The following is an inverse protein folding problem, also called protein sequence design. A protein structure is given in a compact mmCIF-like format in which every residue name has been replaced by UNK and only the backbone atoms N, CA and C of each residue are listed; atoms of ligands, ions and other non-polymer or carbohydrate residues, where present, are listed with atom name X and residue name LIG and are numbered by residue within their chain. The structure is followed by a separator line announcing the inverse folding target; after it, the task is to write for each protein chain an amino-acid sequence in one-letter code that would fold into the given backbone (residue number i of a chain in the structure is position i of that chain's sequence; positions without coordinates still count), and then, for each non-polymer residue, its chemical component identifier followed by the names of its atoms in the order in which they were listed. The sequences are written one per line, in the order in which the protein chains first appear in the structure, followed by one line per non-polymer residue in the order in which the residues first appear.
data_IF_803912946515
#
_entry.id   IF_803912946515
#
_cell.length_a   1.000
_cell.length_b   1.000
_cell.length_c   1.000
_cell.angle_alpha   90.00
_cell.angle_beta   90.00
_cell.angle_gamma   90.00
#
_symmetry.space_group_name_H-M   'P 1'
#
loop_
_entity.id
_entity.type
_entity.pdbx_description
1 polymer ?
#
# COMPACT_ATOMS: atom_id res chain seq x y z
N UNK A 1 -7.47 32.46 13.35
CA UNK A 1 -7.00 30.99 13.13
C UNK A 1 -8.15 30.15 12.64
N UNK A 2 -8.47 29.73 11.35
CA UNK A 2 -8.81 29.26 10.60
C UNK A 2 -8.30 27.63 11.45
N UNK A 3 -9.16 26.90 11.99
CA UNK A 3 -9.71 25.02 12.37
C UNK A 3 -8.77 24.54 11.42
N UNK A 4 -7.90 23.88 11.74
CA UNK A 4 -6.98 22.93 10.98
C UNK A 4 -7.99 21.56 10.08
N UNK A 5 -8.45 21.18 11.06
CA UNK A 5 -9.80 20.27 10.95
C UNK A 5 -11.21 20.75 10.27
N UNK A 6 -11.94 20.12 9.46
CA UNK A 6 -13.10 20.68 9.63
C UNK A 6 -14.19 19.99 10.55
N UNK A 7 -15.74 20.56 10.61
CA UNK A 7 -16.23 20.55 11.54
C UNK A 7 -16.61 18.93 11.19
N UNK A 8 -16.71 18.06 10.13
CA UNK A 8 -17.15 17.28 9.16
C UNK A 8 -15.68 16.28 9.81
N UNK A 9 -15.07 16.71 10.29
CA UNK A 9 -13.81 15.60 10.75
C UNK A 9 -14.31 14.49 11.57
N UNK A 10 -13.36 13.14 11.27
CA UNK A 10 -13.88 12.25 12.21
C UNK A 10 -13.71 11.97 13.38
N UNK A 11 -14.45 11.51 14.33
CA UNK A 11 -14.07 11.41 15.65
C UNK A 11 -15.38 10.46 16.31
N UNK A 12 -15.05 9.56 16.95
CA UNK A 12 -15.50 8.29 17.29
C UNK A 12 -17.28 8.51 18.59
N UNK A 13 -16.82 10.31 19.02
CA UNK A 13 -17.68 10.69 19.95
C UNK A 13 -18.75 11.56 19.39
N UNK A 14 -18.14 11.74 18.18
CA UNK A 14 -19.10 13.23 17.33
C UNK A 14 -20.10 12.63 16.26
N UNK A 15 -20.23 11.02 16.05
CA UNK A 15 -20.85 10.34 15.33
C UNK A 15 -22.33 10.57 15.27
N UNK A 16 -23.35 11.33 14.22
CA UNK A 16 -24.39 11.96 14.41
C UNK A 16 -25.56 10.34 14.51
N UNK A 17 -27.04 10.43 14.66
CA UNK A 17 -27.70 9.49 14.37
C UNK A 17 -27.98 8.90 13.02
N UNK A 18 -27.97 8.36 12.58
CA UNK A 18 -28.08 7.85 10.81
C UNK A 18 -29.50 7.03 10.74
N UNK A 19 -30.07 6.94 9.33
CA UNK A 19 -30.90 6.54 9.16
C UNK A 19 -30.26 4.53 9.09
N UNK A 20 -31.71 4.22 8.97
CA UNK A 20 -31.46 2.64 8.95
C UNK A 20 -30.57 2.31 7.87
N UNK A 21 -29.95 1.00 7.63
CA UNK A 21 -28.96 0.45 7.22
C UNK A 21 -29.66 -0.31 6.10
N UNK A 22 -29.65 -0.05 5.06
CA UNK A 22 -29.85 -0.64 3.41
C UNK A 22 -29.31 -2.02 3.62
N UNK A 23 -30.69 -2.67 3.40
CA UNK A 23 -30.09 -4.40 2.90
C UNK A 23 -29.58 -4.75 1.62
N UNK A 24 -28.43 -5.46 1.84
CA UNK A 24 -28.14 -5.43 0.16
C UNK A 24 -27.88 -6.77 0.02
N UNK A 25 -28.12 -7.62 -0.61
CA UNK A 25 -28.40 -8.98 -0.98
C UNK A 25 -27.37 -9.50 -2.01
N UNK A 26 -26.98 -8.39 -2.79
CA UNK A 26 -25.50 -9.43 -4.04
C UNK A 26 -24.27 -8.75 -3.50
N UNK A 27 -23.80 -8.08 -2.43
CA UNK A 27 -22.37 -7.86 -2.05
C UNK A 27 -21.64 -8.80 -1.34
N UNK A 28 -22.82 -9.57 -0.31
CA UNK A 28 -22.37 -10.57 0.46
C UNK A 28 -23.01 -12.10 0.41
N UNK A 29 -23.29 -12.66 -0.55
CA UNK A 29 -24.09 -14.01 -0.93
C UNK A 29 -23.27 -14.61 0.40
N UNK A 30 -21.98 -15.27 0.02
CA UNK A 30 -20.93 -15.83 0.95
C UNK A 30 -20.02 -15.48 1.35
N UNK A 31 -20.01 -15.98 2.69
CA UNK A 31 -18.58 -15.75 3.45
C UNK A 31 -17.97 -14.52 3.69
N UNK A 32 -18.87 -13.65 3.77
CA UNK A 32 -18.67 -12.27 4.31
C UNK A 32 -19.18 -11.89 5.68
N UNK A 33 -18.08 -11.51 5.98
CA UNK A 33 -18.50 -10.61 7.81
C UNK A 33 -18.55 -9.06 7.84
N UNK A 34 -19.25 -8.53 8.43
CA UNK A 34 -18.98 -7.14 9.21
C UNK A 34 -18.15 -7.33 10.20
N UNK A 35 -17.02 -5.99 9.95
CA UNK A 35 -16.31 -5.71 11.25
C UNK A 35 -17.28 -5.13 11.95
N UNK A 36 -16.45 -4.87 13.22
CA UNK A 36 -17.29 -4.14 14.59
C UNK A 36 -16.35 -3.25 14.16
N UNK A 37 -17.11 -1.68 14.67
CA UNK A 37 -16.54 -0.40 14.60
C UNK A 37 -16.01 -0.09 15.91
N UNK A 38 -15.18 0.71 16.25
CA UNK A 38 -15.23 1.04 17.58
C UNK A 38 -13.39 -0.35 18.30
N UNK A 39 -13.64 -0.21 19.43
CA UNK A 39 -12.12 -0.58 20.15
C UNK A 39 -10.34 -1.23 19.62
N UNK A 40 -10.56 0.70 18.83
CA UNK A 40 -8.86 0.26 18.23
C UNK A 40 -7.73 0.48 19.14
N UNK A 41 -6.68 -0.88 19.00
CA UNK A 41 -5.82 -0.65 19.80
C UNK A 41 -4.76 -0.23 19.10
N UNK A 42 -4.21 0.69 18.79
CA UNK A 42 -3.49 1.13 17.66
C UNK A 42 -2.59 -0.14 17.12
N UNK A 43 -3.52 -0.94 16.46
CA UNK A 43 -2.26 -2.28 15.97
C UNK A 43 -2.05 -1.65 14.65
N UNK A 44 -0.93 -1.83 13.92
CA UNK A 44 -0.48 -1.67 12.80
C UNK A 44 -0.51 -3.08 11.91
N UNK A 45 -0.92 -2.94 10.45
CA UNK A 45 -0.67 -3.70 9.82
C UNK A 45 0.68 -3.97 9.07
N UNK A 46 1.45 -5.70 9.15
CA UNK A 46 2.76 -5.58 9.36
C UNK A 46 3.20 -5.11 8.09
N UNK A 47 2.64 -5.38 6.93
CA UNK A 47 2.88 -4.41 5.65
C UNK A 47 3.01 -3.09 5.90
N UNK A 48 2.52 -2.37 6.63
CA UNK A 48 2.40 -0.96 6.67
C UNK A 48 3.78 -0.21 7.35
N UNK A 49 4.14 -1.13 8.19
CA UNK A 49 5.55 -1.15 9.12
C UNK A 49 6.58 -1.33 8.32
N UNK A 50 6.60 -2.69 7.61
CA UNK A 50 7.53 -2.87 7.01
C UNK A 50 8.13 -2.11 5.68
N UNK A 51 7.19 -1.61 5.40
CA UNK A 51 6.76 -0.76 4.26
C UNK A 51 8.49 0.02 4.29
N UNK A 52 9.23 0.45 4.99
CA UNK A 52 10.00 1.63 5.33
C UNK A 52 10.92 0.94 6.14
N UNK A 53 12.15 0.79 5.95
CA UNK A 53 13.14 0.62 7.06
C UNK A 53 13.75 2.08 7.69
N UNK A 54 14.00 1.95 8.87
CA UNK A 54 15.41 3.24 9.17
C UNK A 54 16.07 3.25 7.77
N UNK A 55 16.80 2.60 7.58
CA UNK A 55 18.03 2.38 6.20
C UNK A 55 17.18 3.63 5.27
N UNK A 56 16.37 2.62 4.99
CA UNK A 56 15.50 3.55 3.83
C UNK A 56 14.77 4.70 4.06
N UNK A 57 14.72 4.82 4.86
CA UNK A 57 14.15 6.58 5.11
C UNK A 57 15.79 7.57 5.41
N UNK A 58 16.44 7.12 5.93
CA UNK A 58 17.94 7.74 5.78
C UNK A 58 17.85 7.77 4.13
N UNK A 59 18.17 6.93 3.66
CA UNK A 59 18.04 6.63 2.14
C UNK A 59 17.58 8.14 1.20
N UNK A 60 16.19 8.09 1.52
CA UNK A 60 15.09 8.72 1.31
C UNK A 60 15.56 10.32 1.10
N UNK A 61 15.82 10.64 2.50
CA UNK A 61 16.11 12.45 3.23
C UNK A 61 17.82 12.67 2.87
N UNK A 62 18.67 11.54 2.09
CA UNK A 62 20.09 11.71 1.39
C UNK A 62 19.99 12.18 0.18
N UNK A 63 18.77 11.24 -0.48
CA UNK A 63 18.52 11.82 -1.82
C UNK A 63 17.67 12.65 -2.02
N UNK A 64 16.75 12.91 -1.33
CA UNK A 64 16.20 14.51 -1.14
C UNK A 64 17.21 15.72 -1.03
N UNK A 65 18.23 15.77 0.00
CA UNK A 65 19.33 16.39 0.14
C UNK A 65 19.90 16.61 -0.84
N UNK A 66 20.67 15.53 -1.78
CA UNK A 66 21.31 15.48 -3.27
C UNK A 66 20.69 16.79 -4.23
N UNK A 67 18.89 16.01 -4.41
CA UNK A 67 18.29 17.15 -5.21
C UNK A 67 18.26 18.39 -4.93
N UNK A 68 18.35 19.00 -3.11
CA UNK A 68 17.84 20.51 -3.00
C UNK A 68 19.41 20.88 -3.39
N UNK A 69 20.20 20.01 -3.37
CA UNK A 69 21.75 20.64 -3.37
C UNK A 69 21.98 20.80 -4.57
N UNK A 70 21.59 20.01 -5.70
CA UNK A 70 21.78 19.95 -6.79
C UNK A 70 22.63 18.89 -7.81
N UNK A 71 23.31 18.04 -6.69
CA UNK A 71 24.38 17.11 -6.85
C UNK A 71 23.44 16.04 -7.23
N UNK A 72 22.32 15.61 -7.27
CA UNK A 72 21.59 14.98 -8.22
C UNK A 72 20.19 15.35 -8.49
N UNK A 73 19.61 14.88 -9.99
CA UNK A 73 18.57 15.13 -10.65
C UNK A 73 17.34 14.71 -10.44
N UNK A 74 16.36 14.61 -10.63
CA UNK A 74 14.96 13.52 -10.91
C UNK A 74 14.76 13.02 -11.84
N UNK A 75 14.99 11.54 -11.80
CA UNK A 75 14.81 10.74 -13.24
C UNK A 75 13.53 11.17 -13.71
N UNK A 76 13.45 10.96 -14.94
CA UNK A 76 12.17 11.34 -15.54
C UNK A 76 10.81 10.67 -15.44
N UNK A 77 11.30 9.37 -14.81
CA UNK A 77 10.05 8.66 -14.50
C UNK A 77 9.01 8.83 -12.84
N UNK A 78 10.06 9.49 -12.25
CA UNK A 78 9.93 10.50 -11.09
C UNK A 78 9.08 11.35 -11.13
N UNK A 79 8.82 12.42 -12.04
CA UNK A 79 8.38 13.32 -12.41
C UNK A 79 7.18 13.20 -12.93
N UNK A 80 6.60 12.08 -13.27
CA UNK A 80 5.10 11.60 -13.55
C UNK A 80 4.40 11.56 -11.93
N UNK A 81 3.13 11.95 -12.57
CA UNK A 81 2.07 12.13 -11.90
C UNK A 81 1.91 10.45 -10.91
N UNK A 82 1.92 10.18 -10.26
CA UNK A 82 1.55 8.84 -10.03
C UNK A 82 -0.02 8.77 -8.89
N UNK A 83 -0.35 9.91 -8.90
CA UNK A 83 -1.51 10.46 -8.12
C UNK A 83 -1.78 9.19 -6.72
N UNK A 84 -0.59 8.81 -5.98
CA UNK A 84 -0.40 8.65 -4.74
C UNK A 84 -0.28 8.85 -3.81
N UNK A 85 -0.94 9.10 -2.81
CA UNK A 85 -0.19 10.10 -1.73
C UNK A 85 -0.89 9.99 -0.45
N UNK A 86 0.55 9.72 0.65
CA UNK A 86 -0.13 8.88 2.27
C UNK A 86 0.57 9.82 2.72
N UNK A 87 -0.08 11.46 3.32
CA UNK A 87 0.48 11.94 4.24
C UNK A 87 -0.39 12.11 5.49
N UNK A 88 -0.16 13.01 6.33
CA UNK A 88 -1.25 13.47 7.48
C UNK A 88 -2.40 13.82 7.10
N UNK A 89 -3.07 14.49 6.24
CA UNK A 89 -4.32 14.95 5.68
C UNK A 89 -4.92 13.40 4.75
N UNK A 90 -4.40 12.78 3.84
CA UNK A 90 -4.83 12.70 2.92
C UNK A 90 -4.01 11.17 2.79
N UNK A 91 -4.48 9.52 3.09
CA UNK A 91 -4.57 8.48 2.16
C UNK A 91 -4.99 7.96 0.86
N UNK A 92 -4.69 8.20 -0.22
CA UNK A 92 -4.94 8.44 -1.39
C UNK A 92 -4.36 7.21 -2.17
N UNK A 93 -5.08 6.25 -3.10
CA UNK A 93 -4.32 5.11 -3.41
C UNK A 93 -4.77 5.13 -5.00
N UNK A 94 -4.01 5.00 -6.03
CA UNK A 94 -3.72 5.46 -7.42
C UNK A 94 -2.97 3.90 -8.23
N UNK A 95 -3.84 3.08 -9.07
CA UNK A 95 -3.11 1.99 -9.38
C UNK A 95 -2.31 2.55 -10.68
N UNK A 96 -0.89 1.84 -10.82
CA UNK A 96 -0.08 2.11 -11.71
C UNK A 96 -1.07 1.16 -13.35
N UNK A 97 -1.12 2.09 -14.26
CA UNK A 97 -1.13 1.84 -15.39
C UNK A 97 -0.29 0.32 -16.19
N UNK A 98 -1.27 -0.57 -16.59
CA UNK A 98 -0.67 -2.05 -16.74
C UNK A 98 -0.02 -1.43 -18.14
N UNK A 99 0.31 -0.81 -18.66
CA UNK A 99 1.55 -0.16 -19.38
C UNK A 99 2.57 0.25 -18.93
N UNK A 100 2.62 0.92 -17.55
CA UNK A 100 3.90 1.31 -16.94
C UNK A 100 4.36 0.16 -15.86
N UNK A 101 3.64 -0.95 -15.79
CA UNK A 101 3.50 -2.21 -14.75
C UNK A 101 4.18 -3.22 -15.74
N UNK A 102 4.36 -2.57 -16.82
CA UNK A 102 4.90 -3.54 -17.79
C UNK A 102 6.78 -3.61 -18.14
N UNK A 103 6.58 -1.99 -18.17
CA UNK A 103 8.40 -1.20 -18.72
C UNK A 103 8.48 -1.38 -17.20
N UNK A 104 8.29 -1.12 -15.88
CA UNK A 104 9.02 -1.20 -14.91
C UNK A 104 9.32 -3.18 -14.73
N UNK A 105 8.32 -3.85 -14.86
CA UNK A 105 8.65 -5.10 -14.87
C UNK A 105 10.01 -5.99 -15.31
N UNK A 106 9.83 -5.18 -16.89
CA UNK A 106 10.55 -5.07 -17.65
C UNK A 106 12.29 -4.79 -16.90
N UNK A 107 12.22 -3.68 -16.35
CA UNK A 107 13.43 -3.35 -16.46
C UNK A 107 14.03 -3.89 -14.87
N UNK A 108 13.10 -3.65 -13.79
CA UNK A 108 13.10 -4.14 -12.60
C UNK A 108 13.89 -5.96 -12.53
N UNK A 109 12.76 -6.52 -13.23
CA UNK A 109 12.89 -8.15 -13.06
C UNK A 109 13.86 -8.60 -14.27
N UNK A 110 14.12 -7.54 -15.48
CA UNK A 110 15.22 -8.09 -16.37
C UNK A 110 16.49 -7.69 -15.52
N UNK A 111 16.58 -6.79 -14.88
CA UNK A 111 17.96 -6.25 -13.87
C UNK A 111 18.07 -8.02 -12.34
N UNK A 112 16.85 -7.92 -12.02
CA UNK A 112 17.38 -9.24 -10.85
C UNK A 112 17.26 -10.37 -11.02
N UNK A 113 16.71 -11.06 -12.98
CA UNK A 113 17.04 -11.98 -13.65
C UNK A 113 18.32 -12.42 -13.81
N UNK A 114 18.77 -11.03 -14.63
CA UNK A 114 19.99 -10.92 -14.80
C UNK A 114 21.13 -11.20 -14.15
N UNK A 115 21.49 -10.15 -12.89
CA UNK A 115 22.27 -10.34 -11.51
C UNK A 115 21.86 -11.59 -11.42
N UNK A 116 20.54 -12.91 -10.67
CA UNK A 116 20.46 -13.92 -10.67
C UNK A 116 21.20 -14.75 -11.30
N UNK A 117 21.18 -14.51 -12.64
CA UNK A 117 21.66 -15.93 -13.38
C UNK A 117 23.60 -15.81 -13.74
N UNK A 118 24.30 -14.54 -13.65
CA UNK A 118 25.32 -13.69 -13.66
C UNK A 118 26.02 -14.46 -12.38
N UNK A 119 25.67 -15.16 -11.51
CA UNK A 119 25.77 -15.32 -10.07
C UNK A 119 26.06 -17.13 -10.64
N UNK A 120 24.78 -17.51 -10.44
CA UNK A 120 24.58 -19.14 -11.02
C UNK A 120 25.19 -19.68 -12.03
N UNK A 121 24.92 -18.40 -13.23
CA UNK A 121 25.24 -19.66 -14.68
C UNK A 121 26.77 -20.12 -14.81
N UNK A 122 27.64 -18.92 -14.48
CA UNK A 122 29.25 -19.42 -14.26
C UNK A 122 29.14 -21.02 -13.42
N UNK A 123 29.02 -20.51 -12.25
CA UNK A 123 29.05 -21.91 -11.59
C UNK A 123 28.30 -23.00 -11.46
N UNK A 124 27.16 -23.16 -12.43
CA UNK A 124 26.66 -24.78 -13.14
C UNK A 124 27.84 -24.79 -14.36
N UNK A 125 28.31 -23.99 -15.54
CA UNK A 125 29.22 -23.98 -16.43
C UNK A 125 30.27 -24.63 -15.93
N UNK A 126 30.85 -24.27 -14.84
CA UNK A 126 32.18 -24.68 -14.38
C UNK A 126 32.19 -26.54 -13.44
N UNK A 127 30.89 -26.26 -12.94
CA UNK A 127 29.87 -28.10 -12.38
C UNK A 127 30.24 -28.97 -13.38
N UNK A 128 29.33 -28.28 -14.42
CA UNK A 128 28.63 -29.54 -15.62
C UNK A 128 29.98 -29.52 -16.40
N UNK A 129 30.81 -28.81 -16.80
CA UNK A 129 31.97 -28.91 -17.52
C UNK A 129 33.04 -30.01 -16.77
N UNK A 130 33.02 -29.68 -15.54
CA UNK A 130 33.76 -30.81 -14.25
C UNK A 130 33.30 -32.45 -14.60
N UNK A 131 32.10 -32.21 -14.76
CA UNK A 131 31.18 -33.73 -14.45
C UNK A 131 31.25 -34.33 -15.50
N UNK A 132 31.62 -33.95 -16.91
CA UNK A 132 31.82 -34.39 -18.00
C UNK A 132 33.29 -35.16 -18.53
N UNK A 133 33.62 -36.16 -18.75
CA UNK A 133 34.78 -36.73 -18.59
C UNK A 133 35.57 -35.95 -20.38
N UNK A 134 37.10 -35.99 -19.93
CA UNK A 134 38.00 -36.21 -21.14
C UNK A 134 38.46 -34.73 -21.46
N UNK A 135 36.98 -33.43 -21.92
CA UNK A 135 37.60 -32.40 -22.58
C UNK A 135 36.65 -31.51 -22.25
N UNK A 136 37.10 -31.01 -20.98
CA UNK A 136 37.04 -29.72 -19.63
C UNK A 136 36.77 -28.39 -20.44
N UNK A 137 37.20 -27.93 -21.82
CA UNK A 137 37.51 -26.40 -21.97
C UNK A 137 36.36 -26.94 -23.59
N UNK A 138 36.07 -27.85 -23.85
CA UNK A 138 35.25 -28.23 -25.13
C UNK A 138 34.30 -28.48 -24.46
N UNK A 139 33.55 -29.16 -23.24
CA UNK A 139 32.46 -29.24 -22.87
C UNK A 139 32.09 -27.77 -22.32
N UNK A 140 32.75 -27.14 -21.91
CA UNK A 140 32.37 -25.99 -20.45
C UNK A 140 31.96 -25.20 -22.30
N UNK A 141 32.61 -24.94 -23.24
CA UNK A 141 32.34 -23.98 -24.86
C UNK A 141 30.45 -24.32 -25.33
N UNK A 142 30.80 -25.42 -24.85
CA UNK A 142 29.40 -26.45 -25.45
C UNK A 142 28.34 -25.83 -24.70
N UNK A 143 28.36 -25.77 -23.01
CA UNK A 143 27.37 -26.02 -22.37
C UNK A 143 27.23 -24.37 -22.53
N UNK A 144 28.36 -23.29 -22.61
CA UNK A 144 27.83 -21.94 -22.87
C UNK A 144 27.16 -21.56 -24.25
N UNK A 145 27.57 -22.18 -24.54
CA UNK A 145 27.02 -21.78 -26.15
C UNK A 145 25.54 -22.20 -26.31
N UNK A 146 25.01 -23.27 -25.64
CA UNK A 146 24.23 -23.97 -25.25
C UNK A 146 23.17 -23.33 -24.16
N UNK A 147 23.61 -22.66 -23.57
CA UNK A 147 22.58 -21.81 -22.75
C UNK A 147 23.31 -20.20 -22.51
N UNK A 148 24.01 -19.54 -23.34
CA UNK A 148 24.07 -18.38 -22.97
C UNK A 148 23.03 -17.23 -24.02
N UNK A 149 21.88 -17.93 -24.14
CA UNK A 149 20.28 -17.40 -24.21
C UNK A 149 19.77 -16.96 -22.71
N UNK A 150 20.21 -17.72 -21.90
CA UNK A 150 19.64 -18.12 -21.02
C UNK A 150 20.22 -16.81 -19.78
N UNK A 151 21.40 -16.10 -20.29
CA UNK A 151 22.08 -14.78 -20.07
C UNK A 151 21.35 -13.40 -20.68
N UNK A 152 21.39 -13.65 -22.06
CA UNK A 152 21.35 -12.56 -22.85
C UNK A 152 19.66 -12.04 -23.17
N UNK A 153 19.09 -12.85 -23.01
CA UNK A 153 17.46 -12.46 -22.58
C UNK A 153 17.17 -11.27 -21.66
N UNK A 154 17.26 -11.65 -20.11
CA UNK A 154 17.30 -10.98 -19.38
C UNK A 154 18.24 -9.89 -19.51
N UNK A 155 19.41 -9.68 -19.91
CA UNK A 155 20.14 -8.62 -20.63
C UNK A 155 19.76 -7.94 -21.15
N UNK A 156 18.53 -8.30 -22.51
CA UNK A 156 18.42 -7.80 -23.46
C UNK A 156 16.69 -6.94 -22.54
N UNK A 157 16.25 -7.46 -21.64
CA UNK A 157 14.75 -7.13 -21.26
C UNK A 157 15.01 -5.92 -20.41
N UNK A 158 16.44 -5.59 -19.60
CA UNK A 158 16.89 -5.02 -18.84
C UNK A 158 17.14 -4.04 -19.51
N UNK A 159 18.17 -4.42 -20.64
CA UNK A 159 18.96 -3.01 -21.73
C UNK A 159 17.47 -2.17 -22.09
N UNK A 160 16.26 -2.95 -23.19
CA UNK A 160 15.30 -2.22 -23.67
C UNK A 160 14.52 -1.96 -22.17
N UNK A 161 14.43 -2.23 -21.04
CA UNK A 161 13.87 -1.76 -20.02
C UNK A 161 14.15 -0.57 -19.45
N UNK A 162 15.23 -0.29 -19.56
CA UNK A 162 16.13 0.73 -18.97
C UNK A 162 15.95 1.69 -19.99
N UNK A 163 16.36 1.55 -21.29
CA UNK A 163 15.97 2.62 -22.67
C UNK A 163 14.49 3.32 -22.36
N UNK A 164 13.51 2.80 -22.26
CA UNK A 164 12.44 3.18 -21.86
C UNK A 164 12.27 3.85 -20.22
N UNK A 165 12.08 3.10 -19.43
CA UNK A 165 12.17 3.80 -18.34
C UNK A 165 13.07 5.10 -18.10
N UNK A 166 14.10 5.24 -18.43
CA UNK A 166 15.19 6.46 -18.29
C UNK A 166 15.47 7.60 -19.26
N UNK A 167 14.83 6.57 -20.79
CA UNK A 167 15.13 7.78 -21.93
C UNK A 167 13.98 8.12 -22.58
N UNK A 168 12.58 7.30 -22.72
CA UNK A 168 11.40 7.36 -23.74
C UNK A 168 10.44 7.33 -22.54
N UNK A 169 10.39 7.61 -21.67
CA UNK A 169 9.37 7.71 -20.37
C UNK A 169 8.34 8.38 -20.59
N UNK A 170 8.80 9.99 -21.13
CA UNK A 170 7.56 10.42 -21.53
C UNK A 170 6.28 9.91 -22.95
N UNK A 171 6.98 9.41 -23.39
CA UNK A 171 6.32 8.58 -24.84
C UNK A 171 6.10 7.45 -24.21
N UNK A 172 6.80 6.57 -23.36
CA UNK A 172 5.81 5.45 -23.43
C UNK A 172 5.35 5.14 -21.93
N UNK A 173 5.81 5.12 -21.03
CA UNK A 173 5.63 4.98 -19.45
C UNK A 173 4.06 6.10 -19.35
N UNK A 174 2.95 5.52 -19.14
CA UNK A 174 2.08 6.54 -18.90
C UNK A 174 1.61 6.29 -17.23
N UNK A 175 1.22 7.18 -16.39
CA UNK A 175 1.01 6.84 -14.57
C UNK A 175 -0.76 6.34 -14.93
N UNK A 176 -0.95 6.42 -13.82
CA UNK A 176 -2.50 5.85 -13.23
C UNK A 176 -3.12 7.40 -14.60
N UNK A 177 -4.62 6.47 -14.70
CA UNK A 177 -5.66 7.63 -14.55
C UNK A 177 -5.90 8.54 -13.81
N UNK A 178 -5.43 8.00 -12.71
CA UNK A 178 -6.12 9.02 -11.76
C UNK A 178 -6.12 8.23 -10.49
N UNK A 179 -6.35 8.82 -9.16
CA UNK A 179 -6.93 8.43 -7.64
C UNK A 179 -7.70 7.28 -7.89
N UNK A 180 -8.18 6.19 -7.16
CA UNK A 180 -8.97 5.11 -7.13
C UNK A 180 -9.98 5.85 -6.05
N UNK A 181 -9.90 6.13 -4.67
CA UNK A 181 -10.37 6.32 -3.96
C UNK A 181 -9.36 7.53 -2.64
N UNK A 182 -9.71 8.15 -1.95
CA UNK A 182 -9.08 8.55 -1.02
C UNK A 182 -9.48 9.12 0.31
N UNK A 183 -8.54 8.50 0.91
CA UNK A 183 -9.37 9.19 2.58
C UNK A 183 -8.51 9.96 3.33
N UNK A 184 -9.57 11.45 3.41
CA UNK A 184 -9.04 12.61 4.16
C UNK A 184 -9.32 12.83 5.45
N UNK A 185 -8.21 12.58 6.39
CA UNK A 185 -8.54 12.90 8.10
C UNK A 185 -8.82 14.21 8.21
N UNK A 186 -8.14 15.25 7.60
CA UNK A 186 -8.90 16.53 7.99
C UNK A 186 -10.30 16.80 7.75
N UNK A 187 -10.62 16.27 6.52
CA UNK A 187 -12.34 16.55 6.22
C UNK A 187 -13.18 15.43 6.70
N UNK A 188 -12.66 13.96 7.27
CA UNK A 188 -13.53 13.57 7.63
C UNK A 188 -13.91 12.34 6.07
N UNK A 189 -13.53 12.65 5.35
CA UNK A 189 -14.31 12.56 4.38
C UNK A 189 -13.86 11.05 3.44
N UNK A 190 -14.56 9.85 2.59
CA UNK A 190 -14.39 8.86 1.93
C UNK A 190 -14.63 9.24 0.51
N UNK A 191 -13.25 9.70 0.10
CA UNK A 191 -14.07 10.02 -1.82
C UNK A 191 -13.58 8.83 -2.61
N UNK A 192 -14.64 8.17 -3.46
CA UNK A 192 -14.36 7.37 -4.75
C UNK A 192 -14.35 8.06 -5.88
N UNK A 193 -13.57 8.03 -6.66
CA UNK A 193 -13.06 8.30 -7.97
C UNK A 193 -13.80 7.56 -9.17
N UNK A 194 -15.05 7.82 -9.95
CA UNK A 194 -15.58 6.87 -10.63
C UNK A 194 -14.82 7.55 -12.49
N UNK A 195 -14.44 6.18 -12.64
CA UNK A 195 -13.92 6.41 -14.20
C UNK A 195 -14.99 5.62 -15.11
N UNK A 196 -16.07 5.21 -14.81
CA UNK A 196 -17.18 4.64 -15.92
C UNK A 196 -17.43 5.36 -17.15
N UNK A 197 -17.95 6.34 -16.94
CA UNK A 197 -17.87 7.59 -18.07
C UNK A 197 -16.77 7.78 -18.61
N UNK A 198 -16.05 6.86 -19.23
CA UNK A 198 -14.62 6.91 -19.98
C UNK A 198 -14.65 8.19 -21.01
N UNK A 199 -16.30 8.26 -21.60
CA UNK A 199 -16.22 9.22 -22.72
C UNK A 199 -16.33 10.48 -22.46
N UNK A 200 -17.11 10.54 -21.20
CA UNK A 200 -16.85 11.72 -20.62
C UNK A 200 -15.72 12.70 -19.96
N UNK A 201 -15.09 11.72 -19.36
CA UNK A 201 -13.41 12.05 -18.82
C UNK A 201 -12.99 12.28 -20.24
N UNK A 202 -12.66 11.53 -21.51
CA UNK A 202 -11.62 11.55 -22.47
C UNK A 202 -11.74 13.18 -23.11
N UNK A 203 -13.43 13.46 -22.72
CA UNK A 203 -13.51 15.08 -23.69
C UNK A 203 -13.24 15.89 -22.64
N UNK A 204 -13.69 15.90 -21.45
CA UNK A 204 -13.97 16.57 -20.67
C UNK A 204 -12.91 16.95 -19.94
N UNK A 205 -11.98 15.76 -19.17
CA UNK A 205 -10.56 15.93 -17.94
C UNK A 205 -11.37 15.51 -16.52
N UNK A 206 -12.70 15.72 -16.82
CA UNK A 206 -13.33 15.54 -15.52
C UNK A 206 -13.78 13.97 -14.91
N UNK A 207 -13.27 13.77 -13.60
CA UNK A 207 -13.69 12.45 -13.20
C UNK A 207 -14.90 12.61 -12.45
N UNK A 208 -16.01 11.68 -12.18
CA UNK A 208 -16.90 11.24 -10.93
C UNK A 208 -16.49 11.42 -9.77
N UNK A 209 -16.99 12.31 -8.88
CA UNK A 209 -16.26 12.19 -7.77
C UNK A 209 -17.36 11.38 -6.94
N UNK A 210 -17.43 10.61 -6.15
CA UNK A 210 -18.11 10.26 -4.92
C UNK A 210 -17.65 10.66 -3.54
N UNK A 211 -18.43 11.56 -2.65
CA UNK A 211 -17.83 12.11 -1.46
C UNK A 211 -18.59 12.05 -0.44
N UNK A 212 -18.85 10.81 0.89
CA UNK A 212 -18.91 10.57 2.04
C UNK A 212 -18.12 10.30 3.18
N UNK A 213 -19.05 10.72 4.37
CA UNK A 213 -18.60 10.88 5.81
C UNK A 213 -18.05 9.42 5.73
N UNK A 214 -16.82 9.52 6.35
CA UNK A 214 -16.11 8.02 6.88
C UNK A 214 -17.05 6.94 7.92
N UNK A 215 -18.15 7.81 8.49
CA UNK A 215 -18.77 7.36 9.15
C UNK A 215 -19.80 6.22 8.59
N UNK A 216 -20.22 6.64 7.96
CA UNK A 216 -21.31 5.95 6.44
C UNK A 216 -20.91 4.95 5.76
N UNK A 217 -19.89 4.42 6.02
CA UNK A 217 -19.10 3.29 5.56
C UNK A 217 -18.95 1.89 6.73
N UNK A 218 -18.93 1.05 6.33
CA UNK A 218 -19.08 -0.47 7.28
C UNK A 218 -17.80 -1.45 6.49
N UNK A 219 -17.36 -1.97 7.30
CA UNK A 219 -16.19 -2.91 7.12
C UNK A 219 -16.35 -3.98 6.60
N UNK A 220 -15.92 -4.72 5.29
CA UNK A 220 -16.74 -6.66 5.30
C UNK A 220 -14.96 -7.09 5.13
N UNK A 221 -15.25 -8.07 5.52
CA UNK A 221 -14.34 -9.48 5.35
C UNK A 221 -14.68 -10.23 4.48
N UNK A 222 -14.24 -10.18 3.01
CA UNK A 222 -15.33 -11.69 2.20
C UNK A 222 -14.23 -12.73 2.30
N UNK A 223 -14.79 -14.16 2.26
CA UNK A 223 -13.85 -15.43 2.21
C UNK A 223 -14.39 -16.09 0.93
N UNK A 224 -13.40 -16.58 0.65
CA UNK A 224 -13.29 -17.63 -0.48
C UNK A 224 -12.20 -18.54 -0.99
N UNK A 225 -12.51 -19.69 -1.40
CA UNK A 225 -11.53 -20.71 -1.88
C UNK A 225 -10.85 -20.01 -3.19
N UNK A 226 -9.51 -20.16 -3.51
CA UNK A 226 -8.73 -20.04 -4.46
C UNK A 226 -8.91 -21.28 -5.70
N UNK A 227 -8.62 -20.99 -6.71
CA UNK A 227 -7.93 -22.31 -7.42
C UNK A 227 -7.85 -23.37 -6.71
N UNK A 228 -6.66 -23.44 -5.81
CA UNK A 228 -6.14 -24.84 -5.10
C UNK A 228 -7.36 -25.32 -3.75
N UNK A 229 -8.24 -24.61 -3.64
CA UNK A 229 -9.29 -24.88 -2.27
C UNK A 229 -8.94 -24.08 -0.75
N UNK A 230 -7.81 -23.64 -0.81
CA UNK A 230 -7.30 -22.45 0.32
C UNK A 230 -8.53 -21.12 0.27
N UNK A 231 -8.79 -20.94 1.33
CA UNK A 231 -9.75 -19.83 1.95
C UNK A 231 -8.61 -18.34 2.04
N UNK A 232 -8.89 -17.60 1.23
CA UNK A 232 -8.14 -16.14 1.64
C UNK A 232 -9.42 -15.12 1.85
N UNK A 233 -8.97 -14.71 2.58
CA UNK A 233 -9.96 -13.51 3.01
C UNK A 233 -8.89 -12.30 2.48
N UNK A 234 -9.94 -11.35 2.13
CA UNK A 234 -10.09 -9.66 1.54
C UNK A 234 -11.06 -8.05 2.22
N UNK A 235 -10.36 -7.60 2.69
CA UNK A 235 -11.17 -6.23 3.37
C UNK A 235 -11.61 -5.71 1.69
N UNK A 236 -12.88 -5.23 2.19
CA UNK A 236 -13.95 -4.36 1.82
C UNK A 236 -14.36 -2.90 2.71
N UNK A 237 -14.27 -2.18 2.20
CA UNK A 237 -14.94 -0.69 2.62
C UNK A 237 -16.47 -0.25 1.94
N UNK A 238 -17.97 -0.53 1.85
CA UNK A 238 -18.74 -0.59 1.76
C UNK A 238 -19.68 0.44 2.32
N UNK A 239 -20.09 1.06 1.10
CA UNK A 239 -20.81 2.41 1.77
C UNK A 239 -21.98 1.77 2.36
N UNK A 240 -22.67 2.30 3.71
CA UNK A 240 -23.66 2.19 3.89
C UNK A 240 -25.19 2.42 3.26
N UNK A 241 -25.94 3.00 2.70
CA UNK A 241 -26.68 3.68 1.79
C UNK A 241 -26.55 3.46 0.23
N UNK A 242 -25.27 3.70 -0.40
CA UNK A 242 -25.11 3.69 -1.74
C UNK A 242 -24.34 2.69 -2.03
N UNK A 243 -24.30 2.38 -3.10
CA UNK A 243 -24.10 0.92 -4.14
C UNK A 243 -22.65 1.08 -4.48
N UNK A 244 -21.81 1.51 -3.88
CA UNK A 244 -20.32 1.53 -3.34
C UNK A 244 -19.43 1.20 -2.81
N UNK A 245 -18.08 0.47 -2.94
CA UNK A 245 -17.08 -0.57 -2.66
C UNK A 245 -16.22 -0.05 -2.64
N UNK A 246 -15.15 -0.12 -1.91
CA UNK A 246 -13.97 -0.30 -2.27
C UNK A 246 -12.68 -1.15 -1.93
N UNK A 247 -11.85 -2.25 -2.71
CA UNK A 247 -11.22 -2.87 -2.62
C UNK A 247 -10.00 -2.51 -1.60
N UNK A 248 -10.24 -2.92 -0.23
CA UNK A 248 -8.84 -2.68 0.57
C UNK A 248 -7.31 -3.33 0.17
N UNK A 249 -7.70 -4.31 -0.95
CA UNK A 249 -6.22 -4.82 -0.88
C UNK A 249 -5.11 -3.90 -1.19
N UNK A 250 -4.58 -2.58 -1.31
CA UNK A 250 -3.90 -1.94 -1.36
C UNK A 250 -3.13 -1.77 0.18
N UNK A 251 -4.02 -1.66 1.19
CA UNK A 251 -3.40 -1.53 2.32
C UNK A 251 -3.08 -3.05 3.12
N UNK A 252 -4.01 -3.83 2.72
CA UNK A 252 -3.44 -5.32 3.35
C UNK A 252 -4.23 -6.16 1.89
N UNK A 253 -2.71 -6.52 1.64
CA UNK A 253 -3.21 -7.78 0.62
C UNK A 253 -4.40 -9.42 1.10
N UNK A 254 -4.56 -9.60 0.10
CA UNK A 254 -5.62 -10.92 0.27
C UNK A 254 -4.44 -12.33 1.21
N UNK A 255 -5.03 -12.84 2.50
CA UNK A 255 -4.10 -13.56 3.04
C UNK A 255 -5.43 -14.69 3.72
N UNK A 256 -4.46 -15.99 4.07
CA UNK A 256 -5.31 -16.97 4.50
C UNK A 256 -5.72 -17.09 5.96
N UNK A 257 -5.01 -15.63 6.49
CA UNK A 257 -5.33 -15.20 7.84
C UNK A 257 -6.30 -13.96 8.01
N UNK A 258 -7.30 -13.42 8.72
CA UNK A 258 -8.06 -12.77 9.19
C UNK A 258 -7.34 -11.40 9.85
N UNK A 259 -6.37 -12.12 10.99
CA UNK A 259 -5.74 -11.13 11.53
C UNK A 259 -5.13 -9.80 10.48
N UNK A 260 -4.33 -10.32 9.90
CA UNK A 260 -3.79 -8.55 9.17
C UNK A 260 -5.19 -7.29 8.37
N UNK A 261 -6.12 -8.37 8.23
CA UNK A 261 -7.58 -7.96 7.71
C UNK A 261 -8.23 -7.04 8.87
N UNK A 262 -8.03 -6.93 9.81
CA UNK A 262 -9.02 -6.66 11.08
C UNK A 262 -7.53 -5.15 11.93
N UNK A 263 -6.02 -5.69 11.99
CA UNK A 263 -5.40 -4.52 11.69
C UNK A 263 -5.62 -3.79 11.14
N UNK A 264 -5.34 -3.30 9.85
CA UNK A 264 -6.15 -2.85 8.65
C UNK A 264 -7.22 -2.07 9.13
N UNK A 265 -8.22 -2.70 9.59
CA UNK A 265 -9.34 -1.81 10.16
C UNK A 265 -9.30 -0.87 11.08
N UNK A 266 -8.24 -1.86 12.38
CA UNK A 266 -7.46 -0.75 13.38
C UNK A 266 -7.28 0.51 13.49
N UNK A 267 -5.88 0.13 11.70
CA UNK A 267 -5.21 1.50 11.24
C UNK A 267 -6.00 2.42 10.91
N UNK A 268 -7.19 2.27 9.86
CA UNK A 268 -7.97 3.01 9.09
C UNK A 268 -8.95 3.86 10.36
N UNK A 269 -9.47 3.28 11.11
CA UNK A 269 -10.11 3.57 12.45
C UNK A 269 -9.41 4.80 13.17
N UNK A 270 -7.48 4.49 13.43
CA UNK A 270 -6.66 5.45 13.99
C UNK A 270 -6.70 6.24 13.16
N UNK A 271 -6.22 6.24 11.64
CA UNK A 271 -5.74 7.42 10.77
C UNK A 271 -6.47 8.21 10.45
N UNK A 272 -8.07 7.96 10.39
CA UNK A 272 -9.29 8.87 10.39
C UNK A 272 -9.69 9.48 11.63
N UNK A 273 -9.19 9.02 13.06
CA UNK A 273 -9.87 9.66 13.91
C UNK A 273 -8.95 10.92 14.32
N UNK A 274 -9.47 11.57 14.20
CA UNK A 274 -8.60 13.46 14.73
C UNK A 274 -8.37 13.86 15.84
N UNK A 275 -8.99 12.90 17.19
CA UNK A 275 -9.05 13.00 18.51
C UNK A 275 -7.58 12.11 18.77
N UNK A 276 -7.15 11.23 17.89
CA UNK A 276 -5.90 10.70 18.29
C UNK A 276 -4.80 10.97 16.97
N UNK A 277 -3.82 10.75 17.85
CA UNK A 277 -2.30 10.77 16.96
C UNK A 277 -2.55 9.76 15.91
N UNK A 278 -1.65 10.42 14.88
CA UNK A 278 -1.30 9.61 13.48
C UNK A 278 -1.06 7.94 14.07
N UNK A 279 -1.02 7.08 13.31
CA UNK A 279 -0.58 5.98 13.67
C UNK A 279 1.11 6.16 13.73
N UNK A 280 1.71 5.72 14.59
CA UNK A 280 3.34 5.55 14.48
C UNK A 280 4.00 4.86 13.84
N UNK A 281 4.21 4.68 12.62
CA UNK A 281 4.89 4.19 11.71
C UNK A 281 5.58 4.97 11.10
N UNK A 282 6.68 4.64 10.00
CA UNK A 282 7.91 5.00 9.67
C UNK A 282 7.12 6.40 8.35
N UNK A 283 6.44 5.86 7.85
CA UNK A 283 5.74 6.68 6.59
C UNK A 283 5.30 7.94 7.07
N UNK A 284 4.88 7.69 8.18
CA UNK A 284 3.86 9.23 8.57
C UNK A 284 5.27 10.21 9.46
N UNK A 285 6.23 9.49 9.37
CA UNK A 285 7.49 10.53 10.40
C UNK A 285 7.83 11.72 10.35
N UNK A 286 7.68 12.08 8.56
CA UNK A 286 7.90 13.69 8.44
C UNK A 286 6.71 14.21 8.24
N UNK A 287 5.45 13.53 8.53
CA UNK A 287 4.19 14.45 8.69
C UNK A 287 3.92 14.52 9.86
N UNK A 288 4.04 14.22 10.87
CA UNK A 288 4.04 14.40 12.35
C UNK A 288 3.64 15.96 12.70
N UNK A 289 4.79 16.41 12.84
CA UNK A 289 4.97 17.89 12.68
C UNK A 289 3.49 18.33 12.08
N UNK A 290 2.72 18.65 11.50
CA UNK A 290 2.04 18.97 10.89
C UNK A 290 0.98 18.54 11.03
N UNK A 291 0.42 17.04 11.70
CA UNK A 291 -0.68 17.48 11.97
C UNK A 291 -1.19 17.86 13.82
N UNK A 292 -1.94 19.01 13.93
CA UNK A 292 -2.25 19.40 14.80
C UNK A 292 -1.83 18.35 16.33
N UNK A 293 -3.02 17.32 16.22
CA UNK A 293 -2.73 16.30 17.38
C UNK A 293 -1.84 15.53 17.60
N UNK A 294 -1.52 14.84 16.51
CA UNK A 294 0.15 14.40 16.82
C UNK A 294 1.77 15.21 17.04
N UNK A 295 0.88 16.54 16.73
CA UNK A 295 2.35 17.06 17.18
C UNK A 295 2.04 17.74 18.58
N UNK A 296 0.92 18.02 19.16
CA UNK A 296 0.52 18.14 20.66
C UNK A 296 0.84 16.97 21.74
N UNK A 297 0.73 15.80 20.79
CA UNK A 297 0.85 14.42 21.42
C UNK A 297 2.44 13.93 21.45
N UNK A 298 3.01 14.26 20.63
CA UNK A 298 4.77 14.19 20.39
C UNK A 298 5.63 14.77 21.58
N UNK A 299 5.03 16.17 21.63
CA UNK A 299 5.70 17.22 22.62
C UNK A 299 5.43 16.90 24.02
N UNK A 300 4.10 16.03 24.32
CA UNK A 300 3.66 15.51 25.68
C UNK A 300 4.30 14.86 26.04
N UNK A 301 4.78 13.44 25.36
CA UNK A 301 5.85 12.00 25.29
C UNK A 301 7.05 12.36 25.35
N UNK A 302 7.37 13.65 24.83
CA UNK A 302 8.70 13.57 24.39
C UNK A 302 9.11 12.14 23.08
N UNK A 303 8.31 12.45 22.30
CA UNK A 303 9.00 11.72 21.19
C UNK A 303 9.98 12.56 20.30
N UNK A 304 11.11 11.50 19.95
CA UNK A 304 11.92 12.13 19.26
C UNK A 304 11.49 12.58 17.62
N UNK A 305 11.70 13.40 17.24
CA UNK A 305 11.76 13.83 16.18
C UNK A 305 11.59 12.66 14.94
N UNK A 306 12.78 12.12 14.69
CA UNK A 306 13.79 11.56 14.28
C UNK A 306 13.73 10.01 14.46
N UNK A 307 12.73 9.54 15.23
CA UNK A 307 12.36 7.99 16.32
C UNK A 307 12.62 6.81 15.12
N UNK A 308 12.12 6.57 14.16
CA UNK A 308 12.34 5.80 13.01
C UNK A 308 13.15 5.82 12.37
N UNK A 309 13.82 6.93 11.84
CA UNK A 309 14.98 7.22 11.27
C UNK A 309 16.46 6.62 12.06
N UNK A 310 16.64 7.34 12.73
CA UNK A 310 17.79 7.39 14.30
C UNK A 310 17.68 5.62 14.49
N UNK A 311 16.95 4.54 14.63
CA UNK A 311 16.63 3.77 15.32
C UNK A 311 17.64 2.74 14.35
N UNK A 312 18.39 1.69 15.35
CA UNK A 312 19.07 0.45 14.81
C UNK A 312 18.81 -0.39 14.31
N UNK A 313 19.26 -1.03 13.74
CA UNK A 313 18.42 -2.77 12.66
C UNK A 313 18.01 -3.01 14.08
N UNK A 314 18.55 -3.17 15.10
CA UNK A 314 18.59 -4.37 16.40
C UNK A 314 16.87 -3.83 16.50
N UNK A 315 17.28 -2.73 17.02
CA UNK A 315 15.66 -2.43 17.86
C UNK A 315 14.56 -2.54 16.42
N UNK A 316 14.61 -2.39 15.42
CA UNK A 316 13.72 -2.65 14.53
C UNK A 316 13.55 -3.62 14.19
N UNK A 317 14.07 -4.78 13.72
CA UNK A 317 13.65 -6.08 13.84
C UNK A 317 13.21 -6.45 15.02
N UNK A 318 13.43 -6.19 15.80
CA UNK A 318 12.56 -6.40 17.31
C UNK A 318 11.48 -6.09 17.24
N UNK A 319 10.85 -4.23 16.85
CA UNK A 319 9.58 -3.63 16.77
C UNK A 319 8.91 -4.47 15.61
N UNK A 320 9.38 -5.28 14.74
CA UNK A 320 8.91 -5.47 13.27
C UNK A 320 8.63 -7.04 14.15
N UNK A 321 9.07 -8.09 14.84
CA UNK A 321 8.79 -9.15 15.68
C UNK A 321 7.68 -8.55 16.19
N UNK A 322 7.70 -7.54 17.56
CA UNK A 322 6.68 -7.33 18.25
C UNK A 322 5.43 -7.18 17.69
N UNK A 323 5.05 -6.34 16.81
CA UNK A 323 4.05 -5.96 16.00
C UNK A 323 3.37 -6.62 15.18
N UNK A 324 4.55 -7.76 14.77
CA UNK A 324 3.81 -9.58 13.73
C UNK A 324 2.98 -10.25 14.89
N UNK A 325 3.52 -10.33 16.57
CA UNK A 325 2.93 -10.90 17.09
C UNK A 325 1.27 -10.29 17.78
N UNK A 326 1.60 -9.01 17.90
CA UNK A 326 0.45 -7.94 18.06
C UNK A 326 -0.64 -8.61 17.36
N UNK A 327 -0.74 -8.00 16.00
CA UNK A 327 -1.83 -8.64 14.87
C UNK A 327 -1.45 -9.88 14.88
N UNK A 328 -0.99 -10.80 15.14
CA UNK A 328 -1.07 -12.26 15.01
C UNK A 328 -2.38 -12.39 16.41
N UNK A 329 -2.05 -12.07 17.49
CA UNK A 329 -2.73 -11.82 18.64
C UNK A 329 -4.65 -11.19 18.03
N UNK A 330 -3.97 -10.18 17.37
CA UNK A 330 -5.41 -9.20 17.39
C UNK A 330 -6.22 -10.03 17.16
N UNK A 331 -7.93 -10.16 17.35
CA UNK A 331 -9.23 -10.75 17.26
C UNK A 331 -10.35 -9.59 17.71
N UNK A 332 -10.99 -9.52 17.00
CA UNK A 332 -12.14 -8.45 16.91
C UNK A 332 -13.65 -9.25 16.83
N UNK A 333 -13.31 -10.43 16.21
CA UNK A 333 -14.75 -10.98 15.99
C UNK A 333 -15.25 -11.78 17.34
N UNK A 334 -17.06 -11.14 17.59
CA UNK A 334 -17.54 -10.73 18.68
C UNK A 334 -17.39 -9.81 19.42
N UNK A 335 -16.77 -9.16 19.01
CA UNK A 335 -16.63 -7.72 19.49
C UNK A 335 -18.29 -6.57 19.49
N UNK A 336 -18.69 -6.66 20.32
CA UNK A 336 -19.53 -5.21 19.85
C UNK A 336 -19.48 -3.94 19.04
N UNK A 337 -20.46 -3.73 18.10
CA UNK A 337 -20.38 -2.83 17.17
C UNK A 337 -20.62 -1.71 17.87
N UNK A 338 -20.13 -0.86 18.05
CA UNK A 338 -20.18 0.55 18.71
C UNK A 338 -21.76 1.61 17.60
N UNK A 339 -21.28 1.44 16.32
CA UNK A 339 -22.29 1.86 15.73
C UNK A 339 -23.64 1.72 15.67
N UNK A 340 -23.81 0.68 16.46
CA UNK A 340 -25.28 -0.14 16.52
C UNK A 340 -25.97 1.16 17.65
N UNK A 341 -25.28 1.85 17.66
CA UNK A 341 -25.78 3.01 18.80
C UNK A 341 -26.40 3.90 18.11
N UNK A 342 -25.91 4.13 16.51
CA UNK A 342 -25.95 5.44 15.66
C UNK A 342 -26.68 4.84 14.59
N UNK A 343 -26.65 3.37 14.30
CA UNK A 343 -27.48 3.11 13.17
C UNK A 343 -28.56 1.29 13.59
N UNK A 344 -29.16 1.82 12.92
CA UNK A 344 -30.06 0.22 13.02
C UNK A 344 -29.96 -0.81 11.90
N UNK A 345 -28.93 -1.66 11.69
CA UNK A 345 -28.91 -2.77 10.84
C UNK A 345 -29.64 -3.59 10.59
N UNK A 346 -30.70 -3.67 9.37
CA UNK A 346 -31.70 -4.83 9.16
C UNK A 346 -30.83 -5.98 8.65
N UNK A 347 -30.64 -6.96 9.82
CA UNK A 347 -29.63 -8.22 9.96
C UNK A 347 -31.20 -9.03 8.48
#
# INVERSE_FOLDING_TARGET
MTAHYSPSAYQPTRIPDQPAAVKRSWLFRFGSSRLPWGHTEDIVPHSMLSHTSPAGLRDVERYEHALETGEEQREAYELLDYHQVIDHERYRHASLSKRSLFWFYLWGGGRFVFWVMAIFLPLTWLVGAAALDDEYLTNLLAIIKGTAWTFLVPLACWAIGSLVVHKLTNCVVRPSKGPLWEFNRRTGMVTIFDYDNMGEYKRSGIIGEFSYPFHEFDTYISSGPDRQGLIWHQLHLVHRYHDLAIDLSPIVSKDSSMAPHFAAWDFLQNYMDIGRPLPDIPLFEKHRANDPTTAAHDRRTGRPERYWRDMDDETWEAQLTQNLGRVNAYDITGRLNLMDRHVRYAD
#
